data_IF_045973224131
#
_entry.id   IF_045973224131
#
_cell.length_a   1.000
_cell.length_b   1.000
_cell.length_c   1.000
_cell.angle_alpha   90.00
_cell.angle_beta   90.00
_cell.angle_gamma   90.00
#
_symmetry.space_group_name_H-M   'P 1'
#
loop_
_entity.id
_entity.type
_entity.pdbx_description
1 polymer ?
#
# COMPACT_ATOMS: atom_id res chain seq x y z
N UNK A 1 -8.20 8.23 -3.05
CA UNK A 1 -9.48 7.65 -3.95
C UNK A 1 -10.29 9.05 -4.37
N UNK A 2 -11.08 9.64 -3.51
CA UNK A 2 -11.87 10.67 -3.65
C UNK A 2 -11.67 11.40 -5.03
N UNK A 3 -10.20 12.35 -5.04
CA UNK A 3 -9.51 12.67 -5.99
C UNK A 3 -9.34 12.01 -7.43
N UNK A 4 -8.97 10.85 -7.72
CA UNK A 4 -8.50 10.10 -8.59
C UNK A 4 -10.35 10.14 -9.27
N UNK A 5 -11.20 9.27 -8.64
CA UNK A 5 -12.69 9.39 -9.07
C UNK A 5 -13.53 10.44 -9.55
N UNK A 6 -12.82 11.94 -9.32
CA UNK A 6 -13.10 12.64 -9.96
C UNK A 6 -12.39 13.18 -11.14
N UNK A 7 -11.43 12.48 -11.87
CA UNK A 7 -10.53 12.49 -12.55
C UNK A 7 -11.20 11.38 -13.71
N UNK A 8 -12.44 10.89 -13.55
CA UNK A 8 -12.60 9.85 -14.29
C UNK A 8 -13.66 10.52 -15.15
N UNK A 9 -13.68 10.85 -16.19
CA UNK A 9 -14.73 11.15 -17.09
C UNK A 9 -15.95 10.92 -17.19
N UNK A 10 -17.38 11.84 -16.85
CA UNK A 10 -19.02 11.19 -16.91
C UNK A 10 -19.67 10.53 -17.65
N UNK A 11 -18.74 10.64 -18.79
CA UNK A 11 -19.29 10.20 -20.15
C UNK A 11 -19.35 8.84 -20.28
N UNK A 12 -18.63 7.80 -19.61
CA UNK A 12 -18.24 6.92 -19.88
C UNK A 12 -19.57 5.88 -18.38
N UNK A 13 -19.76 6.57 -17.44
CA UNK A 13 -20.70 5.86 -16.57
C UNK A 13 -22.45 6.44 -17.28
N UNK A 14 -22.26 7.64 -18.10
CA UNK A 14 -23.33 7.91 -18.91
C UNK A 14 -23.77 6.92 -19.72
N UNK A 15 -22.91 6.35 -20.65
CA UNK A 15 -22.61 5.35 -21.81
C UNK A 15 -22.52 4.09 -21.34
N UNK A 16 -22.62 3.73 -19.73
CA UNK A 16 -22.56 2.38 -19.42
C UNK A 16 -24.08 2.34 -18.87
N UNK A 17 -24.79 3.27 -18.55
CA UNK A 17 -26.05 4.06 -18.33
C UNK A 17 -27.11 3.99 -19.94
N UNK A 18 -26.72 4.21 -20.42
CA UNK A 18 -27.19 4.58 -21.94
C UNK A 18 -27.27 2.90 -22.09
N UNK A 19 -26.11 1.94 -21.85
CA UNK A 19 -26.07 0.55 -22.04
C UNK A 19 -26.97 -0.04 -21.21
N UNK A 20 -27.49 0.47 -20.72
CA UNK A 20 -28.96 -0.14 -19.80
C UNK A 20 -27.80 -1.21 -17.95
N UNK A 21 -26.43 -0.56 -18.07
CA UNK A 21 -25.64 -1.09 -16.77
C UNK A 21 -26.53 -0.45 -15.22
N UNK A 22 -26.89 -1.00 -14.39
CA UNK A 22 -27.10 -0.53 -13.69
C UNK A 22 -25.95 0.23 -12.52
N UNK A 23 -26.28 1.65 -11.83
CA UNK A 23 -25.31 1.52 -11.27
C UNK A 23 -24.21 0.95 -10.46
N UNK A 24 -24.61 -0.39 -9.80
CA UNK A 24 -23.66 -1.31 -9.24
C UNK A 24 -22.78 -1.93 -11.16
N UNK A 25 -23.69 -1.93 -11.77
CA UNK A 25 -22.55 -2.86 -12.89
C UNK A 25 -21.50 -2.27 -13.68
N UNK A 26 -22.08 -0.11 -13.43
CA UNK A 26 -21.21 0.63 -13.92
C UNK A 26 -20.03 0.71 -12.82
N UNK A 27 -20.41 0.87 -11.75
CA UNK A 27 -19.07 0.76 -10.55
C UNK A 27 -18.11 -0.24 -10.89
N UNK A 28 -18.92 -1.67 -10.77
CA UNK A 28 -17.63 -2.83 -10.48
C UNK A 28 -16.77 -3.14 -12.48
N UNK A 29 -17.68 -2.66 -13.73
CA UNK A 29 -17.27 -2.89 -14.28
C UNK A 29 -16.64 -2.17 -15.47
N UNK A 30 -16.86 -0.48 -15.14
CA UNK A 30 -16.24 0.73 -15.41
C UNK A 30 -15.10 1.42 -14.51
N UNK A 31 -15.86 1.78 -13.67
CA UNK A 31 -14.90 2.37 -12.59
C UNK A 31 -14.27 1.29 -11.74
N UNK A 32 -14.43 1.12 -11.22
CA UNK A 32 -13.15 -0.48 -10.35
C UNK A 32 -12.15 -0.75 -11.07
N UNK A 33 -12.19 -1.58 -12.51
CA UNK A 33 -11.06 -1.61 -13.20
C UNK A 33 -10.02 -0.44 -13.65
N UNK A 34 -10.87 0.87 -14.47
CA UNK A 34 -9.62 2.06 -14.21
C UNK A 34 -9.79 2.69 -12.50
N UNK A 35 -9.84 1.98 -12.20
CA UNK A 35 -9.43 2.99 -10.41
C UNK A 35 -8.05 1.37 -10.22
N UNK A 36 -8.03 0.34 -10.29
CA UNK A 36 -6.82 -0.49 -10.27
C UNK A 36 -5.96 0.65 -9.93
N UNK A 37 -5.25 0.91 -10.86
CA UNK A 37 -3.93 1.69 -10.76
C UNK A 37 -3.76 2.97 -9.39
N UNK A 38 -4.58 3.45 -9.52
CA UNK A 38 -5.06 4.37 -7.85
C UNK A 38 -4.91 3.42 -6.48
N UNK A 39 -6.18 2.34 -6.61
CA UNK A 39 -6.06 1.73 -5.32
C UNK A 39 -4.22 0.74 -5.27
N UNK A 40 -3.74 0.15 -6.40
CA UNK A 40 -2.43 -0.23 -5.99
C UNK A 40 -1.82 0.71 -4.92
N UNK A 41 -1.19 2.00 -5.97
CA UNK A 41 -0.57 2.96 -5.46
C UNK A 41 -0.92 3.31 -4.06
N UNK A 42 -2.63 2.96 -3.79
CA UNK A 42 -2.48 3.62 -2.15
C UNK A 42 -2.21 2.36 -1.25
N UNK A 43 -2.49 1.35 -1.82
CA UNK A 43 -2.47 -0.36 -1.01
C UNK A 43 -0.85 -0.60 -0.86
N UNK A 44 0.18 -0.11 -1.71
CA UNK A 44 1.57 0.08 -1.61
C UNK A 44 1.93 1.36 -0.56
N UNK A 45 1.38 2.50 -0.30
CA UNK A 45 1.68 3.34 0.45
C UNK A 45 0.81 2.84 2.04
N UNK A 46 0.03 2.26 1.92
CA UNK A 46 -0.66 2.04 3.21
C UNK A 46 0.07 0.76 3.82
N UNK A 47 0.40 -0.48 3.02
CA UNK A 47 1.30 -1.62 3.43
C UNK A 47 2.55 -0.93 4.04
N UNK A 48 3.02 0.40 3.33
CA UNK A 48 4.47 0.77 3.60
C UNK A 48 4.47 1.24 5.06
N UNK A 49 3.26 1.90 5.11
CA UNK A 49 3.05 2.79 6.35
C UNK A 49 3.03 2.24 7.54
N UNK A 50 2.00 0.76 7.18
CA UNK A 50 1.70 -0.08 8.29
C UNK A 50 2.74 -0.85 8.85
N UNK A 51 3.37 -1.04 7.46
CA UNK A 51 4.63 -2.07 7.95
C UNK A 51 5.88 -1.47 8.93
N UNK A 52 5.87 -0.08 8.71
CA UNK A 52 7.12 0.46 9.57
C UNK A 52 6.74 1.12 10.97
N UNK A 53 4.93 1.01 11.09
CA UNK A 53 4.69 1.17 12.16
C UNK A 53 5.32 1.21 13.56
N UNK A 54 5.87 1.84 14.14
CA UNK A 54 6.90 1.58 15.14
C UNK A 54 6.78 2.42 16.34
N UNK A 55 6.06 3.71 16.40
CA UNK A 55 5.82 4.13 17.56
C UNK A 55 4.77 3.75 18.01
N UNK A 56 3.27 3.90 17.77
CA UNK A 56 2.36 3.31 18.14
C UNK A 56 2.11 2.02 18.73
N UNK A 57 2.89 0.96 18.00
CA UNK A 57 2.65 0.12 18.20
C UNK A 57 3.99 -0.73 19.98
N UNK A 58 4.90 0.45 19.99
CA UNK A 58 5.93 0.35 20.93
C UNK A 58 5.06 0.73 22.47
N UNK A 59 4.30 1.72 22.09
CA UNK A 59 3.88 2.33 23.41
C UNK A 59 2.43 1.68 23.85
N UNK A 60 1.69 0.85 23.02
CA UNK A 60 0.64 -0.08 23.01
C UNK A 60 0.56 -1.58 23.34
N UNK A 61 1.86 -2.25 22.72
CA UNK A 61 1.94 -3.11 22.28
C UNK A 61 2.96 -3.81 23.80
N UNK A 62 2.32 -4.28 24.60
CA UNK A 62 3.17 -4.87 25.98
C UNK A 62 3.75 -6.57 26.20
N UNK A 63 3.00 -6.87 25.14
CA UNK A 63 3.34 -8.34 25.00
C UNK A 63 4.23 -8.97 23.70
N UNK A 64 5.25 -9.56 24.24
CA UNK A 64 6.34 -9.50 23.38
C UNK A 64 5.95 -10.38 22.06
N UNK A 65 4.65 -11.43 22.15
CA UNK A 65 4.29 -12.27 21.29
C UNK A 65 3.58 -11.37 20.41
N UNK A 66 3.23 -10.26 20.47
CA UNK A 66 1.99 -9.52 19.54
C UNK A 66 3.22 -8.23 18.82
N UNK A 67 4.63 -7.91 19.24
CA UNK A 67 4.77 -7.35 18.70
C UNK A 67 5.66 -7.05 17.11
N UNK A 68 5.36 -5.79 16.63
CA UNK A 68 5.63 -5.20 14.98
C UNK A 68 6.95 -6.11 14.88
N UNK A 69 7.24 -5.87 13.80
CA UNK A 69 9.05 -6.05 13.13
C UNK A 69 9.48 -5.43 13.30
N UNK A 70 9.56 -3.81 13.43
CA UNK A 70 10.51 -2.81 13.80
C UNK A 70 11.04 -2.65 15.17
N UNK A 71 9.56 -2.73 16.18
CA UNK A 71 9.73 -3.03 17.66
C UNK A 71 10.58 -4.50 18.26
N UNK A 72 10.42 -5.20 17.20
CA UNK A 72 11.01 -6.35 17.43
C UNK A 72 12.13 -6.27 17.41
N UNK A 73 13.11 -5.77 16.66
CA UNK A 73 14.54 -5.60 16.31
C UNK A 73 15.18 -4.99 17.07
N UNK A 74 14.51 -3.73 18.52
CA UNK A 74 15.18 -3.21 19.19
C UNK A 74 15.66 -4.28 20.42
N UNK A 75 15.21 -5.57 20.38
CA UNK A 75 16.21 -6.85 21.52
C UNK A 75 17.28 -6.43 20.76
N UNK A 76 17.63 -6.80 19.79
CA UNK A 76 19.39 -6.87 19.39
C UNK A 76 19.88 -5.56 19.78
N UNK A 77 19.47 -4.09 20.37
CA UNK A 77 20.08 -2.97 21.03
C UNK A 77 20.08 -3.19 22.47
N UNK A 78 20.26 -4.49 23.00
CA UNK A 78 20.95 -4.37 24.30
C UNK A 78 21.80 -3.24 25.18
N UNK A 79 21.13 -3.20 26.46
CA UNK A 79 21.58 -2.02 27.20
C UNK A 79 23.35 -2.11 27.50
N UNK A 80 24.07 -3.33 26.86
CA UNK A 80 24.98 -3.62 27.45
C UNK A 80 26.08 -3.80 26.15
N UNK A 81 25.51 -4.58 25.12
CA UNK A 81 25.64 -5.15 24.28
C UNK A 81 24.89 -4.74 22.68
N UNK A 82 25.24 -4.76 21.87
CA UNK A 82 24.43 -4.90 20.09
C UNK A 82 24.94 -5.60 19.66
N UNK A 83 24.14 -6.33 19.59
CA UNK A 83 24.33 -8.04 18.32
C UNK A 83 23.96 -6.85 16.98
N UNK A 84 25.05 -6.24 16.49
CA UNK A 84 24.76 -5.72 15.03
C UNK A 84 24.54 -6.30 14.04
N UNK A 85 25.62 -7.91 14.22
CA UNK A 85 24.99 -8.23 13.15
C UNK A 85 23.19 -9.19 12.89
N UNK A 86 23.33 -9.81 13.95
CA UNK A 86 21.76 -9.93 13.95
C UNK A 86 20.57 -8.50 13.92
N UNK A 87 20.96 -7.78 14.39
CA UNK A 87 20.23 -6.91 14.04
C UNK A 87 20.38 -6.51 12.27
N UNK A 88 21.36 -6.43 11.57
CA UNK A 88 21.33 -6.45 10.04
C UNK A 88 21.05 -7.30 9.53
N UNK A 89 20.55 -8.61 9.94
CA UNK A 89 20.13 -10.01 9.18
C UNK A 89 18.77 -9.69 9.70
N UNK A 90 18.16 -9.10 10.68
CA UNK A 90 16.80 -8.78 10.95
C UNK A 90 16.27 -7.71 10.01
N UNK A 91 16.95 -7.53 9.45
CA UNK A 91 16.52 -5.64 8.43
C UNK A 91 16.34 -6.39 7.52
N UNK A 92 17.35 -6.94 6.89
CA UNK A 92 17.53 -7.63 5.73
C UNK A 92 16.18 -8.68 5.30
N UNK A 93 15.92 -9.58 6.35
CA UNK A 93 14.70 -10.46 6.45
C UNK A 93 13.47 -9.63 6.96
N UNK A 94 13.61 -8.39 7.22
CA UNK A 94 11.89 -7.76 7.42
C UNK A 94 11.97 -6.85 6.15
N UNK A 95 13.02 -6.59 5.13
CA UNK A 95 12.60 -5.73 4.19
C UNK A 95 12.28 -7.06 2.90
N UNK A 96 12.61 -8.26 3.02
CA UNK A 96 11.76 -9.28 2.02
C UNK A 96 10.46 -9.37 1.56
N UNK A 97 9.03 -8.72 2.64
CA UNK A 97 8.21 -9.03 2.02
C UNK A 97 7.65 -7.40 1.66
N UNK A 98 8.44 -6.55 2.06
CA UNK A 98 8.03 -5.42 1.35
C UNK A 98 8.04 -5.15 -0.29
N UNK A 99 9.68 -5.48 -0.38
CA UNK A 99 10.04 -6.16 -1.91
C UNK A 99 8.68 -6.99 -2.65
N UNK A 100 8.54 -7.46 -2.17
CA UNK A 100 7.58 -9.23 -2.52
C UNK A 100 6.33 -8.45 -3.18
N UNK A 101 6.12 -7.18 -2.36
CA UNK A 101 4.95 -6.79 -2.52
C UNK A 101 4.85 -5.64 -3.65
N UNK A 102 5.98 -4.85 -3.61
CA UNK A 102 6.18 -3.72 -4.34
C UNK A 102 6.42 -4.17 -5.68
N UNK A 103 7.50 -5.45 -6.02
CA UNK A 103 7.66 -6.17 -7.27
C UNK A 103 5.84 -6.73 -7.74
N UNK A 104 5.28 -6.52 -7.36
CA UNK A 104 3.87 -7.54 -7.80
C UNK A 104 3.23 -6.21 -8.28
N UNK A 105 3.16 -5.45 -7.32
CA UNK A 105 2.45 -4.02 -7.50
C UNK A 105 2.88 -2.97 -8.21
N UNK A 106 4.30 -3.03 -8.44
CA UNK A 106 4.85 -1.83 -9.51
C UNK A 106 4.18 -1.52 -10.86
N UNK A 107 4.08 -2.71 -11.46
CA UNK A 107 3.12 -2.24 -13.08
C UNK A 107 1.97 -1.36 -12.54
N UNK A 108 1.17 -1.73 -11.52
CA UNK A 108 0.04 -0.45 -11.48
C UNK A 108 0.76 0.72 -11.08
N UNK A 109 1.22 0.91 -10.33
CA UNK A 109 1.90 1.92 -9.62
C UNK A 109 2.41 2.82 -11.01
N UNK A 110 3.59 2.40 -11.89
CA UNK A 110 3.99 3.07 -13.10
C UNK A 110 2.76 3.42 -13.78
N UNK A 111 1.80 2.50 -14.39
CA UNK A 111 0.78 3.11 -14.82
C UNK A 111 -0.06 4.05 -14.18
N UNK A 112 -0.40 4.16 -12.86
CA UNK A 112 -0.78 5.28 -12.05
C UNK A 112 -0.19 6.22 -12.59
N UNK A 113 1.30 6.44 -12.31
CA UNK A 113 1.78 7.52 -12.10
C UNK A 113 1.49 8.64 -13.70
N UNK A 114 1.81 7.55 -15.12
CA UNK A 114 2.47 8.08 -16.12
C UNK A 114 0.63 8.26 -16.68
N UNK A 115 -0.52 8.07 -15.89
CA UNK A 115 -2.14 8.75 -16.29
C UNK A 115 -2.17 9.94 -15.91
N UNK A 116 -1.02 10.16 -14.38
CA UNK A 116 -1.42 11.51 -14.34
C UNK A 116 -0.83 12.68 -14.57
N UNK A 117 0.62 12.43 -15.22
CA UNK A 117 1.61 13.46 -15.79
C UNK A 117 1.27 13.29 -17.00
N UNK A 118 0.13 13.04 -17.80
CA UNK A 118 -0.32 13.30 -19.56
C UNK A 118 -0.98 14.83 -19.33
N UNK A 119 -1.49 14.94 -18.20
CA UNK A 119 -2.36 16.59 -18.25
C UNK A 119 -1.44 17.62 -17.92
N UNK A 120 -0.26 17.86 -18.34
CA UNK A 120 0.48 19.28 -18.79
C UNK A 120 0.18 19.86 -20.05
#
# INVERSE_FOLDING_TARGET
LRGFFRLIPSELLEAARLDGASEWTAFLRVMLPLSVPALATLCIIDVLNTWNEFLIALVLISAKESRTVPVGLLQFQGEYSSQYTLLMAGILISIIPVIVIFIFLQRYFVAGLTSGAVKG
#
